data_IF_857227649713
#
_entry.id   IF_857227649713
#
_cell.length_a   1.000
_cell.length_b   1.000
_cell.length_c   1.000
_cell.angle_alpha   90.00
_cell.angle_beta   90.00
_cell.angle_gamma   90.00
#
_symmetry.space_group_name_H-M   'P 1'
#
loop_
_entity.id
_entity.type
_entity.pdbx_description
1 polymer ?
#
# COMPACT_ATOMS: atom_id res chain seq x y z
N UNK A 1 11.20 5.78 -29.27
CA UNK A 1 9.87 6.65 -28.64
C UNK A 1 10.11 6.85 -26.99
N UNK A 2 10.60 7.94 -26.55
CA UNK A 2 10.63 8.00 -25.21
C UNK A 2 9.53 7.92 -24.54
N UNK A 3 9.40 6.20 -23.70
CA UNK A 3 7.98 5.93 -22.95
C UNK A 3 8.17 7.49 -22.06
N UNK A 4 7.50 8.67 -21.50
CA UNK A 4 7.38 9.34 -20.58
C UNK A 4 7.04 8.94 -19.39
N UNK A 5 8.11 8.60 -18.86
CA UNK A 5 7.64 7.59 -17.62
C UNK A 5 6.73 8.33 -16.60
N UNK A 6 5.04 8.09 -16.66
CA UNK A 6 4.22 9.22 -16.01
C UNK A 6 4.27 8.66 -14.27
N UNK A 7 4.78 9.45 -13.48
CA UNK A 7 4.72 9.42 -12.55
C UNK A 7 3.42 8.95 -11.86
N UNK A 8 2.97 8.18 -11.20
CA UNK A 8 1.37 7.44 -10.45
C UNK A 8 1.71 8.73 -9.17
N UNK A 9 2.77 8.50 -8.61
CA UNK A 9 2.88 9.25 -7.11
C UNK A 9 4.20 10.12 -7.36
N UNK A 10 4.05 11.35 -6.79
CA UNK A 10 5.64 12.07 -6.45
C UNK A 10 5.46 12.66 -5.15
N UNK A 11 7.11 12.65 -4.37
CA UNK A 11 7.00 13.08 -2.90
C UNK A 11 8.44 13.75 -3.05
N UNK A 12 8.24 15.09 -2.63
CA UNK A 12 9.31 16.40 -2.06
C UNK A 12 9.37 16.63 -0.63
N UNK A 13 10.49 15.90 0.15
CA UNK A 13 10.80 16.29 0.96
C UNK A 13 9.77 15.89 2.12
N UNK A 14 8.86 15.53 1.77
CA UNK A 14 8.02 15.14 2.84
C UNK A 14 7.95 14.54 4.57
N UNK A 15 7.30 15.60 5.39
CA UNK A 15 7.49 15.59 6.83
C UNK A 15 6.43 15.21 7.04
N UNK A 16 6.11 14.87 8.54
CA UNK A 16 5.11 14.41 9.35
C UNK A 16 5.59 14.40 10.89
N UNK A 17 5.50 15.88 11.66
CA UNK A 17 5.49 15.98 13.11
C UNK A 17 3.75 15.88 13.67
N UNK A 18 4.24 15.29 15.17
CA UNK A 18 2.98 15.34 16.13
C UNK A 18 3.66 15.77 17.31
N UNK A 19 3.24 17.12 17.89
CA UNK A 19 4.17 17.78 18.57
C UNK A 19 5.78 17.74 18.30
N UNK A 20 6.45 17.27 19.06
CA UNK A 20 7.75 17.41 18.82
C UNK A 20 8.20 15.74 18.36
N UNK A 21 7.42 15.12 18.33
CA UNK A 21 7.57 13.72 17.70
C UNK A 21 7.94 13.95 15.91
N UNK A 22 8.99 13.37 15.33
CA UNK A 22 8.94 13.06 13.88
C UNK A 22 8.56 12.27 13.32
N UNK A 23 7.25 11.88 12.74
CA UNK A 23 7.31 10.83 12.24
C UNK A 23 7.62 10.38 10.65
N UNK A 24 7.48 11.14 10.16
CA UNK A 24 8.52 11.12 8.96
C UNK A 24 9.04 12.55 8.37
N UNK A 25 10.53 12.23 8.03
CA UNK A 25 11.91 13.04 8.74
C UNK A 25 12.12 13.16 6.55
N UNK A 26 11.41 14.32 6.29
CA UNK A 26 12.03 14.94 4.76
C UNK A 26 12.57 13.31 3.83
N UNK A 27 11.01 12.85 3.96
CA UNK A 27 11.62 11.63 1.96
C UNK A 27 10.69 12.53 1.23
N UNK A 28 11.66 11.67 0.49
CA UNK A 28 11.56 12.21 -1.47
C UNK A 28 11.95 10.75 -2.03
N UNK A 29 10.77 9.98 -2.85
CA UNK A 29 10.35 9.32 -3.90
C UNK A 29 9.49 9.03 -4.76
N UNK A 30 9.46 8.69 -5.76
CA UNK A 30 8.65 8.52 -6.72
C UNK A 30 7.99 7.39 -6.90
N UNK A 31 6.83 7.02 -7.51
CA UNK A 31 6.28 5.70 -8.48
C UNK A 31 5.58 5.99 -9.29
N UNK A 32 6.28 4.76 -10.34
CA UNK A 32 5.92 5.11 -11.36
C UNK A 32 4.23 4.37 -11.77
N UNK A 33 3.59 4.66 -13.28
CA UNK A 33 2.61 4.22 -13.10
C UNK A 33 2.51 2.52 -13.55
N UNK A 34 1.28 1.56 -12.74
CA UNK A 34 1.42 0.58 -13.08
C UNK A 34 2.74 0.00 -12.21
N UNK A 35 3.41 0.49 -11.18
CA UNK A 35 4.55 -0.32 -10.49
C UNK A 35 3.85 -0.78 -9.26
N UNK A 36 4.24 -1.84 -8.80
CA UNK A 36 4.62 -2.24 -7.24
C UNK A 36 5.31 -1.62 -6.36
N UNK A 37 5.31 -0.79 -6.13
CA UNK A 37 6.18 -0.11 -5.13
C UNK A 37 5.63 -0.59 -3.19
N UNK A 38 6.89 -1.00 -2.74
CA UNK A 38 7.32 -1.51 -1.48
C UNK A 38 7.49 -0.40 -0.57
N UNK A 39 7.11 -0.13 0.76
CA UNK A 39 7.43 0.59 1.74
C UNK A 39 7.97 0.09 3.05
N UNK A 40 9.10 -0.88 2.76
CA UNK A 40 9.66 -1.64 4.18
C UNK A 40 10.41 -1.14 4.86
N UNK A 41 9.52 -1.60 6.55
CA UNK A 41 10.26 -0.63 7.47
C UNK A 41 9.45 -1.54 8.83
N UNK A 42 10.42 -1.61 10.11
CA UNK A 42 9.27 -2.04 11.63
C UNK A 42 8.74 -1.23 11.75
N UNK A 43 7.79 -1.84 12.29
CA UNK A 43 6.69 -1.24 13.23
C UNK A 43 7.35 0.42 13.86
N UNK A 44 6.19 1.49 13.49
CA UNK A 44 6.54 2.88 14.22
C UNK A 44 7.85 3.88 12.85
N UNK A 45 8.15 3.37 11.81
CA UNK A 45 9.42 3.61 10.98
C UNK A 45 8.58 4.60 10.38
N UNK A 46 7.24 5.50 10.07
CA UNK A 46 6.57 5.84 9.51
C UNK A 46 5.55 5.46 8.42
N UNK A 47 5.74 4.54 7.82
CA UNK A 47 4.90 4.00 6.91
C UNK A 47 3.56 4.03 6.81
N UNK A 48 2.78 3.81 8.04
CA UNK A 48 1.69 4.48 7.77
C UNK A 48 0.78 5.51 7.79
N UNK A 49 1.99 6.53 8.13
CA UNK A 49 1.75 7.55 8.13
C UNK A 49 1.87 8.17 7.12
N UNK A 50 3.01 7.92 6.57
CA UNK A 50 2.85 8.05 5.10
C UNK A 50 2.18 7.85 3.80
N UNK A 51 1.30 6.33 4.19
CA UNK A 51 0.08 6.30 3.08
C UNK A 51 -1.22 7.62 3.36
N UNK A 52 -1.56 7.47 4.54
CA UNK A 52 -2.07 8.63 5.66
C UNK A 52 -2.21 10.15 5.22
N UNK A 53 -1.15 10.32 4.68
CA UNK A 53 -0.54 11.91 3.85
C UNK A 53 -0.69 11.64 2.54
N UNK A 54 -0.15 10.46 1.83
CA UNK A 54 -0.47 10.40 0.50
C UNK A 54 -2.10 10.19 -0.10
N UNK A 55 -2.87 9.65 0.98
CA UNK A 55 -4.03 9.53 0.86
C UNK A 55 -5.37 10.58 1.18
N UNK A 56 -4.32 11.81 1.73
CA UNK A 56 -5.03 13.12 1.42
C UNK A 56 -5.62 12.76 3.06
N UNK A 57 -5.21 11.68 3.99
CA UNK A 57 -6.23 12.09 5.07
C UNK A 57 -5.35 12.72 6.72
N UNK A 58 -4.14 12.63 6.09
CA UNK A 58 -3.02 13.67 7.42
C UNK A 58 -2.64 14.90 6.30
N UNK A 59 -2.94 16.05 6.67
CA UNK A 59 -2.09 16.96 5.80
C UNK A 59 -0.30 16.87 7.05
N UNK A 60 0.46 16.77 6.09
CA UNK A 60 2.09 16.65 5.67
C UNK A 60 2.12 18.31 6.66
N UNK A 61 3.86 18.32 7.60
CA UNK A 61 4.11 19.59 8.45
C UNK A 61 4.56 19.85 7.50
N UNK A 62 5.41 19.84 6.23
CA UNK A 62 6.10 20.54 5.39
C UNK A 62 6.46 19.57 4.33
N UNK A 63 7.17 19.72 3.26
CA UNK A 63 7.23 19.48 1.80
C UNK A 63 6.30 19.09 0.86
N UNK A 64 6.22 18.76 0.00
CA UNK A 64 5.20 18.63 -1.13
C UNK A 64 5.03 17.10 -1.84
N UNK A 65 4.22 16.75 -2.14
CA UNK A 65 3.83 15.54 -3.54
C UNK A 65 2.17 15.80 -3.69
N UNK A 66 2.21 14.81 -5.07
CA UNK A 66 1.27 14.49 -5.50
C UNK A 66 0.57 12.80 -6.13
N UNK A 67 -0.54 12.71 -5.86
CA UNK A 67 -1.00 11.08 -6.33
C UNK A 67 -2.45 11.53 -7.54
N UNK A 68 -1.81 10.21 -8.35
CA UNK A 68 -2.28 10.42 -9.55
C UNK A 68 -2.56 12.15 -10.47
N UNK A 69 -1.80 12.91 -10.35
CA UNK A 69 -1.46 14.37 -10.02
C UNK A 69 -2.38 15.16 -9.31
N UNK A 70 -2.82 15.41 -8.53
CA UNK A 70 -3.11 15.37 -7.36
C UNK A 70 -2.41 16.13 -6.37
N UNK A 71 -2.41 17.41 -5.35
CA UNK A 71 -1.65 17.81 -4.65
C UNK A 71 -2.34 17.45 -3.79
N UNK A 72 -1.56 16.43 -2.68
CA UNK A 72 -1.58 16.39 -1.51
C UNK A 72 -2.17 17.11 0.04
N UNK A 73 -1.93 18.51 -0.02
CA UNK A 73 -2.66 19.00 0.47
C UNK A 73 -3.74 19.96 -0.11
N UNK A 74 -3.82 20.63 -1.04
CA UNK A 74 -4.62 21.25 -1.61
C UNK A 74 -5.97 20.37 -2.80
N UNK A 75 -5.66 19.00 -2.54
CA UNK A 75 -6.71 18.55 -3.11
C UNK A 75 -6.62 17.17 -3.20
N UNK A 76 -7.01 17.04 -1.44
CA UNK A 76 -7.19 15.38 -0.97
C UNK A 76 -8.65 15.01 -1.19
N UNK A 77 -9.62 15.90 -1.26
CA UNK A 77 -10.81 15.43 -1.93
C UNK A 77 -11.32 14.51 -2.90
N UNK A 78 -9.99 14.95 -4.22
CA UNK A 78 -9.97 14.55 -5.09
C UNK A 78 -8.90 12.82 -5.25
N UNK A 79 -7.87 12.96 -4.45
CA UNK A 79 -7.27 12.30 -4.33
C UNK A 79 -8.52 10.57 -3.83
N UNK A 80 -9.09 11.33 -2.46
CA UNK A 80 -9.43 10.42 -2.25
C UNK A 80 -10.71 9.42 -3.10
N UNK A 81 -11.27 10.37 -3.83
CA UNK A 81 -12.25 10.09 -5.46
C UNK A 81 -11.38 9.20 -6.46
N UNK A 82 -10.01 9.00 -6.69
CA UNK A 82 -9.57 8.22 -7.36
C UNK A 82 -8.37 7.40 -7.32
N UNK A 83 -8.26 7.22 -5.42
CA UNK A 83 -7.30 5.63 -5.24
C UNK A 83 -8.57 5.20 -4.66
N UNK A 84 -7.94 3.82 -4.36
CA UNK A 84 -8.27 3.13 -3.70
C UNK A 84 -7.72 2.87 -2.25
N UNK A 85 -8.02 2.71 -1.15
CA UNK A 85 -7.02 2.00 0.35
C UNK A 85 -7.90 1.39 1.26
N UNK A 86 -6.63 0.32 1.51
CA UNK A 86 -7.14 -0.40 2.56
C UNK A 86 -6.04 -0.50 3.66
N UNK A 87 -6.82 -0.16 5.17
CA UNK A 87 -6.29 0.24 5.83
C UNK A 87 -5.69 -1.21 7.24
N UNK A 88 -4.52 -1.14 7.86
CA UNK A 88 -3.80 -2.05 8.55
C UNK A 88 -5.24 -2.72 9.25
N UNK A 89 -5.91 -2.09 10.01
CA UNK A 89 -7.45 -3.12 10.44
C UNK A 89 -8.35 -2.45 9.36
N UNK A 90 -9.06 -3.97 9.07
CA UNK A 90 -10.17 -3.87 8.06
C UNK A 90 -11.22 -2.71 8.33
N UNK A 91 -11.71 -2.06 7.74
CA UNK A 91 -12.83 -0.91 7.87
C UNK A 91 -14.07 -2.06 7.52
N UNK A 92 -13.77 -2.96 7.49
CA UNK A 92 -15.33 -3.84 7.24
C UNK A 92 -16.27 -3.49 8.21
N UNK A 93 -17.65 -3.59 8.39
CA UNK A 93 -18.32 -3.89 9.26
C UNK A 93 -18.77 -5.33 9.60
N UNK A 94 -18.81 -5.65 10.53
CA UNK A 94 -18.48 -6.90 11.06
C UNK A 94 -20.30 -7.40 11.45
N UNK A 95 -20.95 -6.79 11.55
CA UNK A 95 -22.75 -7.03 11.71
C UNK A 95 -23.78 -7.06 9.99
N UNK A 96 -22.34 -6.34 8.85
CA UNK A 96 -23.11 -7.25 7.75
C UNK A 96 -22.27 -7.89 6.95
N UNK A 97 -23.11 -8.86 6.28
CA UNK A 97 -22.86 -9.70 5.55
C UNK A 97 -21.77 -9.61 4.66
N UNK A 98 -20.88 -10.01 3.41
CA UNK A 98 -19.94 -9.63 2.62
C UNK A 98 -20.89 -8.85 1.34
N UNK A 99 -21.85 -9.49 0.84
CA UNK A 99 -22.63 -8.47 0.08
C UNK A 99 -23.46 -7.45 0.29
N UNK A 100 -24.16 -7.24 1.67
CA UNK A 100 -23.57 -6.10 2.14
C UNK A 100 -22.82 -4.66 2.81
N UNK A 101 -21.35 -5.55 2.68
CA UNK A 101 -20.53 -4.54 2.94
C UNK A 101 -20.04 -4.32 1.50
N UNK A 102 -19.76 -4.70 0.16
CA UNK A 102 -19.78 -4.69 -1.10
C UNK A 102 -20.93 -3.39 -1.11
N UNK A 103 -22.22 -3.63 -0.95
CA UNK A 103 -22.99 -2.70 -1.40
C UNK A 103 -22.43 -1.07 -0.48
N UNK A 104 -22.59 -1.60 0.52
CA UNK A 104 -22.28 -0.09 1.08
C UNK A 104 -20.90 0.75 0.66
N UNK A 105 -19.87 -0.06 0.69
CA UNK A 105 -19.08 0.59 -0.35
C UNK A 105 -19.33 1.06 -1.36
N UNK A 106 -19.91 0.40 -2.41
CA UNK A 106 -20.26 0.56 -3.42
C UNK A 106 -21.16 2.22 -3.46
N UNK A 107 -21.64 2.57 -2.22
CA UNK A 107 -22.33 3.83 -2.23
C UNK A 107 -21.77 4.58 -1.82
N UNK A 108 -20.49 4.45 -1.06
CA UNK A 108 -19.64 5.28 -0.65
C UNK A 108 -18.07 5.80 -0.94
N UNK A 109 -18.24 4.91 -2.25
CA UNK A 109 -17.28 5.65 -3.24
C UNK A 109 -18.03 6.18 -4.75
N UNK A 110 -19.23 5.96 -4.18
CA UNK A 110 -20.48 6.96 -5.42
C UNK A 110 -20.27 5.79 -6.53
N UNK A 111 -20.28 4.68 -6.96
CA UNK A 111 -20.40 3.78 -7.88
C UNK A 111 -21.47 3.94 -8.67
N UNK A 112 -21.13 4.38 -9.79
CA UNK A 112 -23.12 4.59 -10.25
C UNK A 112 -23.99 3.56 -10.70
N UNK A 113 -25.45 3.96 -10.52
CA UNK A 113 -26.15 3.08 -10.41
C UNK A 113 -26.27 1.97 -11.98
N UNK A 114 -25.86 2.52 -12.79
CA UNK A 114 -26.08 1.38 -14.21
C UNK A 114 -24.92 0.68 -13.97
N UNK A 115 -23.51 0.63 -13.04
CA UNK A 115 -22.60 0.37 -13.23
C UNK A 115 -22.47 -1.12 -11.57
N UNK A 116 -23.27 -0.61 -10.83
CA UNK A 116 -23.22 -1.08 -9.43
C UNK A 116 -23.48 -2.09 -9.31
N UNK A 117 -24.31 -2.94 -9.96
CA UNK A 117 -24.54 -4.77 -10.38
C UNK A 117 -23.41 -5.23 -10.99
N UNK A 118 -22.68 -4.75 -11.62
CA UNK A 118 -21.66 -5.31 -12.59
C UNK A 118 -20.42 -5.24 -11.56
N UNK A 119 -19.75 -3.72 -11.27
CA UNK A 119 -18.60 -4.24 -10.10
C UNK A 119 -18.74 -4.57 -9.28
N UNK A 120 -20.01 -5.13 -8.33
CA UNK A 120 -20.53 -6.21 -7.20
C UNK A 120 -20.34 -7.29 -7.04
N UNK A 121 -20.91 -7.87 -8.64
CA UNK A 121 -20.32 -9.48 -9.00
C UNK A 121 -18.59 -9.49 -9.33
N UNK A 122 -18.44 -8.07 -10.02
CA UNK A 122 -16.71 -8.51 -10.78
C UNK A 122 -16.23 -8.37 -9.22
N UNK A 123 -16.58 -7.67 -8.23
CA UNK A 123 -15.59 -7.91 -7.06
C UNK A 123 -16.08 -9.24 -6.42
N UNK A 124 -16.78 -9.81 -6.02
CA UNK A 124 -17.02 -10.90 -5.70
C UNK A 124 -16.63 -12.19 -6.59
N UNK A 125 -16.67 -12.27 -7.88
CA UNK A 125 -15.80 -13.39 -8.94
C UNK A 125 -14.11 -12.93 -8.20
N UNK A 126 -13.26 -12.03 -8.71
CA UNK A 126 -12.00 -11.76 -8.42
C UNK A 126 -12.05 -11.85 -7.00
N UNK A 127 -12.29 -11.50 -5.77
CA UNK A 127 -11.66 -12.03 -4.50
C UNK A 127 -12.22 -13.58 -4.08
N UNK A 128 -12.87 -14.21 -5.11
CA UNK A 128 -13.25 -15.42 -4.61
C UNK A 128 -14.29 -15.65 -3.41
N UNK A 129 -15.27 -14.76 -3.91
CA UNK A 129 -16.06 -14.30 -2.03
C UNK A 129 -17.67 -14.71 -2.72
N UNK A 130 -18.13 -15.82 -3.58
CA UNK A 130 -18.95 -16.58 -3.95
C UNK A 130 -19.66 -17.21 -3.08
N UNK A 131 -19.20 -18.00 -2.54
CA UNK A 131 -19.27 -18.99 -1.56
C UNK A 131 -20.09 -18.17 -0.06
N UNK A 132 -19.43 -17.13 0.35
CA UNK A 132 -19.32 -16.27 1.52
C UNK A 132 -20.15 -15.24 1.46
N UNK A 133 -20.68 -14.76 0.54
CA UNK A 133 -21.72 -13.45 0.01
C UNK A 133 -22.27 -13.29 0.99
N UNK A 134 -23.39 -14.16 1.71
CA UNK A 134 -24.43 -14.25 2.42
C UNK A 134 -24.15 -14.66 3.81
N UNK A 135 -22.76 -14.35 4.61
CA UNK A 135 -22.17 -15.28 5.52
C UNK A 135 -21.52 -13.52 6.21
N UNK A 136 -21.68 -13.32 7.31
CA UNK A 136 -21.45 -12.10 8.20
C UNK A 136 -19.96 -11.77 7.97
N UNK A 137 -19.94 -11.05 7.97
CA UNK A 137 -18.22 -10.52 8.08
C UNK A 137 -17.35 -11.02 9.15
N UNK A 138 -18.28 -10.89 10.90
CA UNK A 138 -17.24 -11.06 12.02
C UNK A 138 -17.14 -13.01 11.65
N UNK A 139 -17.63 -13.64 11.21
CA UNK A 139 -17.36 -15.03 10.98
C UNK A 139 -16.49 -15.29 9.74
N UNK A 140 -16.02 -14.73 9.24
CA UNK A 140 -14.86 -14.78 8.08
C UNK A 140 -13.71 -14.60 8.75
N UNK A 141 -12.67 -15.61 8.11
CA UNK A 141 -11.36 -15.81 8.45
C UNK A 141 -10.50 -14.51 7.78
N UNK A 142 -9.37 -14.32 8.50
CA UNK A 142 -8.09 -13.16 8.51
C UNK A 142 -8.46 -12.74 6.75
N UNK A 143 -7.76 -14.03 6.25
CA UNK A 143 -7.99 -13.80 4.37
C UNK A 143 -8.96 -13.66 3.33
N UNK A 144 -10.14 -14.25 3.99
CA UNK A 144 -11.60 -13.93 3.49
C UNK A 144 -11.92 -12.62 3.38
N UNK A 145 -11.68 -11.74 5.15
CA UNK A 145 -11.86 -10.52 5.41
C UNK A 145 -10.85 -9.33 4.55
N UNK A 146 -9.51 -9.74 4.33
CA UNK A 146 -8.26 -9.07 3.44
C UNK A 146 -9.18 -8.93 1.63
N UNK A 147 -9.48 -10.39 1.38
CA UNK A 147 -10.12 -10.31 0.17
C UNK A 147 -11.04 -9.41 -0.07
N UNK A 148 -11.98 -9.64 0.86
CA UNK A 148 -12.98 -8.45 0.46
C UNK A 148 -12.66 -7.36 1.04
N UNK A 149 -11.93 -6.86 2.23
CA UNK A 149 -11.44 -5.56 2.16
C UNK A 149 -11.01 -4.94 0.89
N UNK A 150 -9.87 -5.56 -0.01
CA UNK A 150 -9.43 -5.32 -1.33
C UNK A 150 -10.36 -5.50 -2.36
N UNK A 151 -11.65 -5.88 -2.52
CA UNK A 151 -12.48 -5.55 -3.28
C UNK A 151 -13.11 -4.46 -2.98
N UNK A 152 -13.63 -4.26 -1.82
CA UNK A 152 -14.40 -3.13 -1.33
C UNK A 152 -12.99 -1.83 -2.46
N UNK A 153 -12.17 -1.60 -1.69
CA UNK A 153 -11.43 -1.13 -2.26
C UNK A 153 -10.79 -0.38 -3.68
N UNK A 154 -11.59 -1.66 -4.53
CA UNK A 154 -11.79 -1.72 -5.96
C UNK A 154 -12.64 -1.39 -6.71
N UNK A 155 -14.02 -1.27 -5.97
CA UNK A 155 -15.37 -0.95 -6.56
C UNK A 155 -15.34 0.19 -7.41
N UNK A 156 -14.74 1.16 -7.14
CA UNK A 156 -14.94 2.88 -7.89
C UNK A 156 -13.73 2.52 -9.57
N UNK A 157 -12.97 1.17 -9.63
CA UNK A 157 -12.12 1.06 -10.62
C UNK A 157 -10.95 2.11 -10.57
N UNK A 158 -10.36 2.34 -9.27
CA UNK A 158 -9.01 3.27 -9.21
C UNK A 158 -7.93 2.79 -9.76
N UNK A 159 -6.87 3.63 -9.89
CA UNK A 159 -6.15 3.57 -10.66
C UNK A 159 -4.48 3.46 -9.83
N UNK A 160 -4.65 3.98 -8.51
CA UNK A 160 -3.54 3.92 -8.02
C UNK A 160 -4.58 2.97 -6.28
N UNK A 161 -3.40 2.72 -5.95
CA UNK A 161 -4.51 1.44 -4.50
C UNK A 161 -3.07 1.57 -3.34
N UNK A 162 -3.62 2.15 -2.65
CA UNK A 162 -2.67 1.80 -0.99
C UNK A 162 -2.71 1.25 -0.37
N UNK A 163 -2.24 -0.26 0.39
CA UNK A 163 -2.26 -1.26 0.83
C UNK A 163 -1.14 -1.50 2.25
N UNK A 164 -1.75 -0.62 3.67
CA UNK A 164 -1.48 -0.56 4.60
C UNK A 164 -1.24 -1.70 5.42
N UNK A 165 -0.04 -2.91 5.82
CA UNK A 165 0.43 -3.91 5.77
C UNK A 165 -0.78 -4.89 5.39
N UNK A 166 -1.35 -4.91 4.23
CA UNK A 166 -2.44 -6.20 3.74
C UNK A 166 -2.18 -7.00 4.41
N UNK A 167 -0.95 -7.97 4.54
CA UNK A 167 -0.82 -9.55 5.28
C UNK A 167 -0.75 -9.71 6.10
N UNK A 168 -0.58 -8.91 7.12
CA UNK A 168 -0.58 -8.97 8.52
C UNK A 168 -1.74 -10.03 9.32
N UNK A 169 -1.00 -10.90 10.00
CA UNK A 169 -2.07 -12.34 10.72
C UNK A 169 -2.53 -13.12 9.63
N UNK A 170 -2.24 -12.52 8.24
CA UNK A 170 -2.69 -13.63 7.59
C UNK A 170 -1.67 -14.98 7.30
N UNK A 171 -2.27 -16.40 6.99
CA UNK A 171 -1.59 -17.18 6.56
C UNK A 171 -0.91 -17.32 5.68
N UNK A 172 0.09 -18.52 5.34
CA UNK A 172 0.68 -18.42 4.08
C UNK A 172 0.21 -18.38 2.98
N UNK A 173 -0.60 -19.26 3.27
CA UNK A 173 -1.68 -19.71 1.70
C UNK A 173 -2.20 -18.35 1.07
N UNK A 174 -3.15 -17.86 2.47
CA UNK A 174 -3.84 -16.75 2.05
C UNK A 174 -3.14 -15.97 1.44
N UNK A 175 -2.11 -15.53 2.04
CA UNK A 175 -0.84 -14.64 1.68
C UNK A 175 -0.09 -14.59 0.10
N UNK A 176 0.12 -15.70 0.51
CA UNK A 176 0.38 -16.36 -1.62
C UNK A 176 -1.02 -16.00 -2.30
N UNK A 177 -2.15 -15.83 -2.21
CA UNK A 177 -3.39 -15.90 -3.05
C UNK A 177 -3.51 -14.28 -2.94
N UNK A 178 -3.13 -13.65 -1.98
CA UNK A 178 -3.39 -12.36 -1.96
C UNK A 178 -2.46 -11.71 -2.87
N UNK A 179 -1.45 -12.06 -2.95
CA UNK A 179 -0.30 -11.20 -4.04
C UNK A 179 -0.59 -11.72 -5.24
N UNK A 180 -1.07 -12.76 -5.59
CA UNK A 180 -1.59 -13.12 -6.90
C UNK A 180 -2.35 -12.25 -7.48
N UNK A 181 -3.94 -11.77 -6.79
CA UNK A 181 -4.53 -10.88 -6.69
C UNK A 181 -3.75 -9.56 -7.29
N UNK A 182 -2.91 -9.14 -6.03
CA UNK A 182 -1.93 -8.00 -6.74
C UNK A 182 -1.46 -8.12 -7.21
N UNK A 183 -0.70 -8.98 -8.19
CA UNK A 183 0.19 -9.13 -9.54
C UNK A 183 -0.96 -8.97 -10.51
N UNK A 184 -1.94 -9.85 -10.39
CA UNK A 184 -3.18 -9.70 -11.53
C UNK A 184 -3.32 -7.90 -11.68
N UNK A 185 -3.65 -7.07 -10.92
CA UNK A 185 -4.22 -6.12 -10.74
C UNK A 185 -2.87 -4.89 -11.76
N UNK A 186 -1.45 -5.14 -10.88
CA UNK A 186 -0.36 -4.34 -11.19
C UNK A 186 -0.39 -4.77 -12.90
N UNK A 187 -0.67 -6.22 -13.23
CA UNK A 187 -0.62 -6.48 -15.10
C UNK A 187 -1.69 -5.52 -15.94
N UNK A 188 -2.99 -5.10 -14.78
CA UNK A 188 -3.81 -4.17 -16.07
C UNK A 188 -3.75 -2.84 -15.92
N UNK A 189 -2.24 -2.45 -15.22
CA UNK A 189 -2.17 -1.46 -15.20
C UNK A 189 -2.50 -0.29 -14.22
N UNK A 190 -2.72 -1.05 -13.18
CA UNK A 190 -3.38 -0.53 -11.33
C UNK A 190 -1.71 0.10 -10.65
N UNK A 191 -1.68 1.14 -10.38
CA UNK A 191 -0.27 1.52 -9.50
C UNK A 191 -0.60 1.12 -8.31
N UNK A 192 0.37 -0.13 -7.63
CA UNK A 192 0.21 -0.11 -6.29
C UNK A 192 0.89 0.49 -5.49
N UNK A 193 0.64 0.69 -3.93
CA UNK A 193 1.86 0.98 -3.17
C UNK A 193 1.22 0.26 -1.80
N UNK A 194 2.59 -0.07 -1.54
CA UNK A 194 2.32 -1.60 -0.42
C UNK A 194 3.18 -1.21 0.90
N UNK A 195 2.66 -0.75 1.60
CA UNK A 195 3.15 -0.51 3.16
C UNK A 195 3.75 -2.48 3.76
N UNK A 196 4.85 -2.85 4.31
CA UNK A 196 4.79 -4.23 5.29
C UNK A 196 6.04 -4.28 5.93
N UNK A 197 6.47 -5.39 7.20
CA UNK A 197 7.45 -5.39 7.44
C UNK A 197 7.86 -6.90 7.15
N UNK A 198 7.28 -7.58 6.34
CA UNK A 198 7.46 -8.83 5.84
C UNK A 198 8.58 -8.76 4.72
N UNK A 199 9.96 -9.05 4.97
CA UNK A 199 10.55 -9.17 4.09
C UNK A 199 10.27 -10.18 2.19
N UNK A 200 9.08 -11.26 2.47
CA UNK A 200 8.59 -12.19 1.98
C UNK A 200 7.75 -11.49 0.66
N UNK A 201 7.34 -10.09 1.39
CA UNK A 201 6.31 -9.53 0.99
C UNK A 201 7.11 -8.29 -0.24
N UNK A 202 8.19 -7.91 0.37
CA UNK A 202 8.91 -6.99 -0.55
C UNK A 202 9.60 -7.73 -1.53
N UNK A 203 10.11 -8.48 -1.57
CA UNK A 203 10.27 -9.53 -2.33
C UNK A 203 9.20 -9.62 -4.04
N UNK A 204 8.04 -9.39 -3.07
CA UNK A 204 7.20 -8.76 -4.88
C UNK A 204 6.90 -8.37 -5.24
N UNK A 205 7.49 -6.82 -5.16
CA UNK A 205 7.64 -5.86 -5.45
C UNK A 205 8.64 -5.48 -5.86
N UNK A 206 8.42 -4.37 -7.13
CA UNK A 206 8.92 -3.79 -8.07
C UNK A 206 10.28 -3.20 -7.86
N UNK A 207 10.20 -2.45 -7.07
CA UNK A 207 11.08 -1.44 -5.92
C UNK A 207 10.39 -1.60 -5.12
N UNK A 208 11.39 -1.02 -3.79
CA UNK A 208 11.60 -1.04 -2.34
C UNK A 208 11.81 0.67 -1.98
N UNK A 209 11.31 0.81 -1.27
CA UNK A 209 11.97 2.58 -0.53
C UNK A 209 12.25 1.12 1.40
N UNK A 210 13.24 0.80 1.78
CA UNK A 210 13.49 0.84 3.12
C UNK A 210 13.29 2.21 4.25
N UNK A 211 12.28 1.83 5.20
CA UNK A 211 12.19 2.98 5.97
C UNK A 211 12.76 2.77 7.44
N UNK A 212 13.82 3.25 8.13
CA UNK A 212 13.66 3.58 9.51
C UNK A 212 13.95 4.69 10.46
N UNK A 213 13.21 4.99 11.12
CA UNK A 213 13.00 5.64 12.08
C UNK A 213 12.41 7.57 11.29
N UNK A 214 11.09 7.03 10.07
CA UNK A 214 10.92 8.05 9.61
C UNK A 214 11.76 8.75 8.43
N UNK A 215 12.82 8.33 8.28
CA UNK A 215 13.84 8.32 6.99
C UNK A 215 13.79 6.93 6.07
N UNK A 216 13.93 7.56 4.75
CA UNK A 216 14.47 6.25 3.52
C UNK A 216 15.61 6.00 4.02
N UNK A 217 15.98 5.19 4.01
CA UNK A 217 17.91 4.55 4.26
C UNK A 217 18.62 4.13 3.06
N UNK A 218 17.30 3.23 2.66
CA UNK A 218 17.63 2.88 0.98
C UNK A 218 16.40 2.81 0.06
N UNK A 219 16.79 3.16 -1.57
CA UNK A 219 15.28 2.25 -2.16
C UNK A 219 16.26 2.00 -3.59
N UNK A 220 15.82 1.12 -3.84
CA UNK A 220 16.01 -0.06 -5.22
C UNK A 220 14.73 -0.91 -4.98
N UNK A 221 15.30 -1.92 -6.53
CA UNK A 221 14.80 -3.09 -7.02
C UNK A 221 15.16 -4.53 -5.89
N UNK A 222 14.79 -5.07 -5.42
CA UNK A 222 15.49 -6.63 -4.47
C UNK A 222 17.15 -6.61 -5.02
N UNK A 223 17.11 -7.20 -6.27
CA UNK A 223 18.40 -7.43 -6.62
C UNK A 223 19.76 -6.36 -6.43
N UNK A 224 18.94 -5.15 -7.00
CA UNK A 224 20.54 -3.98 -6.68
C UNK A 224 20.47 -4.02 -5.49
N UNK A 225 19.75 -3.91 -4.52
CA UNK A 225 19.91 -4.02 -2.73
C UNK A 225 20.92 -4.82 -2.37
N UNK A 226 20.30 -5.81 -2.66
CA UNK A 226 21.09 -7.50 -2.18
C UNK A 226 22.72 -7.07 -3.10
N UNK A 227 22.94 -6.73 -4.34
CA UNK A 227 24.09 -6.71 -4.84
C UNK A 227 24.96 -5.33 -4.16
N UNK A 228 24.48 -4.59 -3.59
CA UNK A 228 25.58 -3.39 -2.75
C UNK A 228 25.95 -3.99 -1.32
N UNK A 229 25.67 -5.40 -0.99
CA UNK A 229 26.05 -5.56 0.12
C UNK A 229 26.21 -7.15 -0.19
N UNK A 230 26.54 -7.71 -1.31
CA UNK A 230 26.99 -8.89 -1.60
C UNK A 230 28.84 -8.65 -1.39
N UNK A 231 29.17 -10.17 -0.52
CA UNK A 231 30.53 -10.20 -0.23
C UNK A 231 30.89 -11.26 -1.28
N UNK A 232 30.88 -12.65 -0.30
CA UNK A 232 31.35 -13.82 -1.04
C UNK A 232 29.82 -14.85 -1.29
N UNK A 233 28.98 -14.34 -0.47
CA UNK A 233 27.37 -14.79 -0.22
C UNK A 233 26.18 -13.79 -0.61
N UNK A 234 25.28 -14.22 -2.02
CA UNK A 234 24.30 -13.22 -2.01
C UNK A 234 23.26 -13.21 -0.85
N UNK A 235 23.40 -12.07 0.14
CA UNK A 235 22.83 -11.78 1.50
C UNK A 235 20.96 -11.76 1.44
N UNK A 236 20.23 -12.11 2.08
CA UNK A 236 19.01 -12.35 2.21
C UNK A 236 18.53 -10.70 2.06
N UNK A 237 17.07 -10.09 2.00
CA UNK A 237 16.66 -8.92 1.67
C UNK A 237 16.72 -8.40 3.12
N UNK A 238 16.53 -9.20 4.06
CA UNK A 238 16.58 -9.03 5.55
C UNK A 238 18.17 -8.97 6.37
N UNK A 239 19.43 -9.82 5.79
CA UNK A 239 20.20 -8.91 5.96
C UNK A 239 21.02 -7.85 5.83
N UNK A 240 20.31 -7.34 4.59
CA UNK A 240 20.55 -5.99 3.89
C UNK A 240 20.00 -5.46 4.48
N UNK A 241 18.73 -5.13 5.17
CA UNK A 241 18.31 -4.38 5.97
C UNK A 241 18.44 -4.61 7.46
N UNK A 242 19.26 -5.27 8.10
CA UNK A 242 19.54 -5.42 9.26
C UNK A 242 21.03 -4.13 9.24
N UNK A 243 21.91 -4.51 8.09
CA UNK A 243 22.93 -3.82 7.70
C UNK A 243 22.99 -2.56 7.93
N UNK A 244 22.09 -2.14 6.97
CA UNK A 244 21.74 -0.37 6.52
C UNK A 244 21.10 -0.05 7.72
N UNK A 245 20.22 -0.37 8.92
CA UNK A 245 19.88 0.25 9.79
C UNK A 245 21.24 0.23 11.18
N UNK A 246 22.23 -0.55 11.39
CA UNK A 246 23.43 -0.47 12.24
C UNK A 246 24.05 0.36 11.34
N UNK A 247 24.29 0.81 10.20
CA UNK A 247 25.44 1.73 9.38
C UNK A 247 24.44 2.94 10.02
N UNK A 248 22.98 3.34 9.80
CA UNK A 248 22.13 4.66 10.20
C UNK A 248 22.47 4.76 11.50
N UNK A 249 22.52 3.61 12.71
CA UNK A 249 22.68 4.13 14.25
C UNK A 249 23.69 4.34 14.27
N UNK A 250 25.23 3.75 13.71
CA UNK A 250 26.32 4.25 13.92
C UNK A 250 26.40 5.59 13.28
N UNK A 251 25.95 6.64 12.47
CA UNK A 251 26.01 7.24 11.93
C UNK A 251 25.21 8.96 12.98
N UNK A 252 24.09 8.31 13.55
CA UNK A 252 23.36 8.96 14.69
C UNK A 252 24.15 9.56 15.73
N UNK A 253 24.98 8.47 16.26
CA UNK A 253 25.84 8.61 17.30
C UNK A 253 27.06 9.31 17.39
N UNK A 254 27.88 9.72 16.17
CA UNK A 254 29.03 10.85 16.00
C UNK A 254 28.34 12.03 15.52
#
# INVERSE_FOLDING_TARGET
MNATNHKAVEVSKLEKRFGSFVAVNHISFDVAQGEIFGFLGPNGAGKSTTIKMLCGIFTPSSGSGAVGGFDIVREQNKIKQHIGYMSQRFSLYDDLTVEENIEFYSGIYGVPASKKQQRENWVIEMAGLESFKNHLTRTLSAGIKQRLSLGCALLHEPKIIFLDEPTSGVDPIARKNFWNLIKQMASTGVTIFVTTHYMDDAENCNRLALIYKGTIIAMGTSSQLKKEFTTNVVPSLEDVFVSLIENYDKQEKQ
#
